data_IF_540489848731
#
_entry.id   IF_540489848731
#
_cell.length_a   1.000
_cell.length_b   1.000
_cell.length_c   1.000
_cell.angle_alpha   90.00
_cell.angle_beta   90.00
_cell.angle_gamma   90.00
#
_symmetry.space_group_name_H-M   'P 1'
#
loop_
_entity.id
_entity.type
_entity.pdbx_description
1 polymer ?
#
# COMPACT_ATOMS: atom_id res chain seq x y z
N UNK A 1 8.90 3.37 -4.04
CA UNK A 1 8.13 3.98 -3.25
C UNK A 1 7.27 2.97 -3.64
N UNK A 2 6.83 2.51 -2.45
CA UNK A 2 5.25 1.57 -2.38
C UNK A 2 4.44 2.03 -4.17
N UNK A 3 4.05 2.89 -4.49
CA UNK A 3 3.03 2.83 -5.97
C UNK A 3 4.08 2.81 -7.19
N UNK A 4 5.87 3.18 -6.93
CA UNK A 4 6.12 2.98 -8.41
C UNK A 4 6.91 1.87 -8.55
N UNK A 5 7.08 1.17 -7.07
CA UNK A 5 7.69 -0.40 -7.61
C UNK A 5 6.61 -1.30 -8.21
N UNK A 6 5.17 -1.17 -7.80
CA UNK A 6 4.38 -2.66 -8.23
C UNK A 6 4.44 -1.56 -9.96
N UNK A 7 3.70 -0.38 -9.95
CA UNK A 7 3.52 0.22 -11.49
C UNK A 7 4.45 -0.45 -12.23
N UNK A 8 5.70 0.07 -12.05
CA UNK A 8 7.19 -0.76 -13.22
C UNK A 8 6.96 -1.73 -13.40
N UNK A 9 6.52 -2.95 -12.46
CA UNK A 9 6.54 -3.94 -12.31
C UNK A 9 5.68 -4.57 -13.55
N UNK A 10 4.29 -3.91 -12.87
CA UNK A 10 3.00 -4.44 -14.01
C UNK A 10 2.60 -3.98 -15.04
N UNK A 11 3.46 -2.87 -15.25
CA UNK A 11 3.38 -2.12 -16.77
C UNK A 11 3.45 -3.00 -17.76
N UNK A 12 2.64 -2.79 -18.77
CA UNK A 12 3.12 -3.71 -20.16
C UNK A 12 3.07 -2.97 -21.13
N UNK A 13 2.42 -1.69 -20.87
CA UNK A 13 1.82 -0.73 -21.86
C UNK A 13 0.41 -1.42 -22.77
N UNK A 14 -0.47 -2.64 -22.33
CA UNK A 14 -1.58 -2.54 -23.06
C UNK A 14 -2.76 -2.69 -22.24
N UNK A 15 -3.79 -2.51 -22.34
CA UNK A 15 -5.27 -2.54 -21.95
C UNK A 15 -5.02 -3.95 -20.75
N UNK A 16 -5.52 -3.50 -19.94
CA UNK A 16 -5.42 -4.74 -18.85
C UNK A 16 -4.65 -4.93 -17.64
N UNK A 17 -3.74 -3.70 -17.97
CA UNK A 17 -2.20 -3.12 -16.41
C UNK A 17 -3.00 -3.14 -15.49
N UNK A 18 -3.77 -2.88 -15.38
CA UNK A 18 -4.50 -2.92 -13.87
C UNK A 18 -4.84 -1.50 -13.11
N UNK A 19 -5.17 -1.49 -12.07
CA UNK A 19 -5.25 -0.37 -11.31
C UNK A 19 -4.43 -0.14 -9.79
N UNK A 20 -4.34 0.86 -9.24
CA UNK A 20 -3.55 1.08 -8.06
C UNK A 20 -4.42 1.89 -7.35
N UNK A 21 -4.76 1.64 -6.00
CA UNK A 21 -6.43 2.00 -5.30
C UNK A 21 -5.20 2.88 -4.23
N UNK A 22 -5.13 4.00 -3.82
CA UNK A 22 -4.82 4.50 -2.84
C UNK A 22 -5.79 5.00 -1.72
N UNK A 23 -5.62 4.74 -0.50
CA UNK A 23 -6.96 5.07 0.17
C UNK A 23 -6.48 5.60 1.99
N UNK A 24 -6.39 6.11 2.46
CA UNK A 24 -6.16 7.19 3.47
C UNK A 24 -6.37 5.39 4.70
N UNK A 25 -5.59 5.59 5.89
CA UNK A 25 -5.92 4.77 6.81
C UNK A 25 -5.83 5.47 8.29
N UNK A 26 -6.74 5.85 8.53
CA UNK A 26 -7.16 6.93 10.18
C UNK A 26 -6.07 6.04 11.13
N UNK A 27 -6.32 5.06 11.15
CA UNK A 27 -5.47 3.91 12.48
C UNK A 27 -5.50 2.49 12.34
N UNK A 28 -3.91 2.58 12.90
CA UNK A 28 -3.22 1.18 13.17
C UNK A 28 -2.80 0.77 14.20
N UNK A 29 -3.42 -0.38 14.82
CA UNK A 29 -2.68 -0.89 15.71
C UNK A 29 -2.64 -2.62 15.73
N UNK A 30 -1.33 -2.93 16.05
CA UNK A 30 -0.79 -3.89 16.94
C UNK A 30 -1.37 -4.73 17.68
N UNK A 31 -1.57 -5.80 17.47
CA UNK A 31 -2.58 -6.75 18.21
C UNK A 31 -1.75 -7.76 19.43
N UNK A 32 -0.14 -7.63 18.93
CA UNK A 32 0.63 -8.11 19.86
C UNK A 32 1.00 -7.47 20.96
N UNK A 33 1.41 -6.01 20.59
CA UNK A 33 1.93 -5.56 21.61
C UNK A 33 1.19 -3.99 22.14
N UNK A 34 -0.22 -3.93 21.40
CA UNK A 34 -1.22 -2.73 21.30
C UNK A 34 -0.52 -0.98 21.02
N UNK A 35 0.49 -1.18 20.20
CA UNK A 35 1.01 -0.30 19.66
C UNK A 35 0.18 0.28 18.35
N UNK A 36 0.10 1.47 18.62
CA UNK A 36 -0.91 2.28 17.56
C UNK A 36 0.38 3.29 16.80
N UNK A 37 -0.78 3.84 15.68
CA UNK A 37 -0.14 4.87 15.00
C UNK A 37 1.14 4.09 13.81
N UNK A 38 2.60 5.16 13.40
CA UNK A 38 3.35 4.66 13.20
C UNK A 38 4.03 3.71 13.39
N UNK A 39 4.37 3.50 15.44
CA UNK A 39 4.49 2.50 16.04
C UNK A 39 4.01 1.02 15.60
N UNK A 40 2.96 0.82 15.52
CA UNK A 40 2.27 -0.46 14.93
C UNK A 40 2.66 -0.50 13.46
N UNK A 41 3.21 0.07 12.89
CA UNK A 41 3.79 -0.20 11.03
C UNK A 41 5.37 -0.66 11.34
#
# INVERSE_FOLDING_TARGET
GAIEAPRKAAQTGRIGDGKIFVSNIEEVVRIRTGETGMDAV
#
